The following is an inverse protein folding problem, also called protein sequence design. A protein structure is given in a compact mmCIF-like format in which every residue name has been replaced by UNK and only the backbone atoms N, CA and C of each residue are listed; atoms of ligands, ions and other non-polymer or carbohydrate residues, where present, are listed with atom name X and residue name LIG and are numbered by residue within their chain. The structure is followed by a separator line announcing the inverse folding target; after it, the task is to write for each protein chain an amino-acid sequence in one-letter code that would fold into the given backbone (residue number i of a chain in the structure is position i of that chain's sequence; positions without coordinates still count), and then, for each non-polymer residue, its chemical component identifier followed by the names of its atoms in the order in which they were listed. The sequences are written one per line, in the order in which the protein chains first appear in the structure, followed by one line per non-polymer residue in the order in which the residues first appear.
data_IF_445940593082
#
_entry.id   IF_445940593082
#
_cell.length_a   1.000
_cell.length_b   1.000
_cell.length_c   1.000
_cell.angle_alpha   90.00
_cell.angle_beta   90.00
_cell.angle_gamma   90.00
#
_symmetry.space_group_name_H-M   'P 1'
#
loop_
_entity.id
_entity.type
_entity.pdbx_description
1 polymer ?
#
# COMPACT_ATOMS: atom_id res chain seq x y z
N UNK A 1 -16.97 -27.50 12.19
CA UNK A 1 -16.13 -26.07 12.87
C UNK A 1 -15.97 -25.12 11.80
N UNK A 2 -15.28 -25.50 10.77
CA UNK A 2 -14.78 -24.78 9.55
C UNK A 2 -15.32 -23.53 9.09
N UNK A 3 -16.75 -24.10 8.52
CA UNK A 3 -17.58 -23.00 8.02
C UNK A 3 -17.93 -21.64 9.06
N UNK A 4 -17.56 -21.82 10.64
CA UNK A 4 -17.83 -20.39 11.18
C UNK A 4 -16.51 -19.89 10.90
N UNK A 5 -15.19 -20.21 10.92
CA UNK A 5 -13.79 -19.55 10.67
C UNK A 5 -13.61 -18.83 9.80
N UNK A 6 -14.76 -19.67 8.11
CA UNK A 6 -14.36 -19.00 6.80
C UNK A 6 -15.23 -17.57 6.92
N UNK A 7 -16.69 -17.37 7.41
CA UNK A 7 -17.46 -16.34 7.92
C UNK A 7 -16.83 -14.94 8.73
N UNK A 8 -15.66 -15.46 9.32
CA UNK A 8 -14.96 -14.74 10.52
C UNK A 8 -14.15 -13.77 10.03
N UNK A 9 -13.09 -14.56 9.00
CA UNK A 9 -12.05 -14.02 8.22
C UNK A 9 -12.75 -12.57 7.28
N UNK A 10 -13.83 -12.71 6.17
CA UNK A 10 -13.93 -11.25 5.54
C UNK A 10 -14.06 -9.87 6.83
N UNK A 11 -15.52 -10.45 7.64
CA UNK A 11 -15.65 -10.18 8.75
C UNK A 11 -14.54 -8.96 9.54
N UNK A 12 -13.70 -9.76 9.99
CA UNK A 12 -12.82 -8.94 10.69
C UNK A 12 -11.82 -8.06 9.67
N UNK A 13 -12.01 -8.60 8.59
CA UNK A 13 -10.68 -7.87 7.74
C UNK A 13 -11.61 -6.35 7.79
N UNK A 14 -13.28 -6.30 7.23
CA UNK A 14 -13.90 -4.92 7.27
C UNK A 14 -13.60 -4.15 8.34
N UNK A 15 -13.80 -4.99 9.41
CA UNK A 15 -13.34 -4.29 10.67
C UNK A 15 -12.44 -3.68 10.93
N UNK A 16 -11.38 -4.08 10.46
CA UNK A 16 -9.47 -3.43 10.82
C UNK A 16 -9.50 -2.60 9.66
N UNK A 17 -10.13 -2.85 8.13
CA UNK A 17 -10.11 -1.59 7.29
C UNK A 17 -10.41 -0.55 7.56
N UNK A 18 -12.32 -0.31 8.23
CA UNK A 18 -12.92 0.56 9.05
C UNK A 18 -12.55 0.98 9.97
N UNK A 19 -11.90 0.71 11.00
CA UNK A 19 -11.26 1.11 11.99
C UNK A 19 -9.66 2.16 11.42
N UNK A 20 -9.27 1.00 10.72
CA UNK A 20 -7.74 2.04 9.80
C UNK A 20 -8.31 3.42 9.24
N UNK A 21 -9.07 3.55 8.03
CA UNK A 21 -9.97 4.50 7.59
C UNK A 21 -10.46 5.54 8.72
N UNK A 22 -11.52 5.19 9.51
CA UNK A 22 -12.12 6.48 10.29
C UNK A 22 -10.99 6.68 11.21
N UNK A 23 -9.56 5.80 11.81
CA UNK A 23 -8.71 6.57 12.65
C UNK A 23 -7.78 7.67 11.60
N UNK A 24 -7.43 7.59 10.86
CA UNK A 24 -7.26 8.24 9.37
C UNK A 24 -7.90 9.39 9.42
N UNK A 25 -8.96 9.21 8.94
CA UNK A 25 -9.73 10.49 8.56
C UNK A 25 -9.95 11.36 9.88
N UNK A 26 -10.54 10.58 11.33
CA UNK A 26 -10.39 11.29 12.43
C UNK A 26 -9.42 12.46 12.78
N UNK A 27 -7.65 11.65 12.31
CA UNK A 27 -6.98 12.29 12.87
C UNK A 27 -6.29 12.98 11.76
N UNK A 28 -6.70 13.54 10.44
CA UNK A 28 -6.53 13.99 9.56
C UNK A 28 -7.05 15.33 9.71
N UNK A 29 -8.95 15.29 10.33
CA UNK A 29 -9.41 16.45 10.72
C UNK A 29 -8.86 17.61 11.97
N UNK A 30 -8.31 16.56 12.97
CA UNK A 30 -8.02 16.93 14.35
C UNK A 30 -6.62 17.89 14.15
N UNK A 31 -5.91 17.30 12.75
CA UNK A 31 -4.42 18.10 12.59
C UNK A 31 -5.32 18.93 11.88
N UNK A 32 -5.99 19.81 11.03
CA UNK A 32 -6.93 20.90 10.43
C UNK A 32 -7.15 22.08 11.67
N UNK A 33 -8.10 21.20 12.80
CA UNK A 33 -8.69 22.02 13.45
C UNK A 33 -7.90 22.52 14.21
N UNK A 34 -6.85 22.09 14.42
CA UNK A 34 -5.52 22.35 15.59
C UNK A 34 -4.49 23.43 15.22
N UNK A 35 -4.59 23.51 13.71
CA UNK A 35 -3.82 24.61 12.96
C UNK A 35 -4.66 26.11 13.01
N UNK A 36 -5.84 25.94 12.89
CA UNK A 36 -7.06 27.08 12.61
C UNK A 36 -6.87 27.36 14.26
N UNK A 37 -6.74 27.00 15.24
CA UNK A 37 -7.06 27.16 16.89
C UNK A 37 -5.44 27.99 16.56
N UNK A 38 -4.62 27.41 16.11
CA UNK A 38 -3.16 28.02 16.37
C UNK A 38 -2.93 29.04 15.80
N UNK A 39 -3.64 29.75 14.81
CA UNK A 39 -4.04 31.01 14.47
C UNK A 39 -3.72 31.13 12.82
N UNK A 40 -2.93 30.38 11.97
CA UNK A 40 -2.65 29.99 11.01
C UNK A 40 -3.80 31.21 9.92
N UNK A 41 -3.10 31.28 8.83
CA UNK A 41 -4.66 31.93 7.92
C UNK A 41 -4.60 30.69 6.91
N UNK A 42 -5.97 30.62 6.60
CA UNK A 42 -6.82 29.62 6.32
C UNK A 42 -6.11 29.49 4.51
N UNK A 43 -5.54 30.51 4.31
CA UNK A 43 -4.00 30.63 2.78
C UNK A 43 -3.05 29.80 2.79
N UNK A 44 -2.53 30.23 4.16
CA UNK A 44 -1.31 29.39 4.86
C UNK A 44 -1.19 27.83 4.66
N UNK A 45 -2.32 27.56 5.63
CA UNK A 45 -2.90 26.15 6.01
C UNK A 45 -3.61 25.46 4.37
N UNK A 46 -3.47 26.26 3.31
CA UNK A 46 -4.08 25.76 1.75
C UNK A 46 -2.90 25.31 1.28
N UNK A 47 -1.98 26.24 1.63
CA UNK A 47 -0.18 26.40 0.67
C UNK A 47 0.06 24.65 1.27
N UNK A 48 -0.03 24.64 2.94
CA UNK A 48 0.73 23.29 3.08
C UNK A 48 0.11 22.65 3.04
N UNK A 49 -0.69 22.45 2.66
CA UNK A 49 -1.70 21.39 2.44
C UNK A 49 -2.02 20.63 0.87
N UNK A 50 -1.79 21.86 0.43
CA UNK A 50 -1.20 21.86 -1.15
C UNK A 50 -0.05 20.40 -2.27
N UNK A 51 -0.40 19.17 -1.14
CA UNK A 51 0.37 17.72 -1.37
C UNK A 51 0.86 18.05 -3.03
N UNK A 52 2.21 18.34 -3.36
CA UNK A 52 2.15 17.74 -4.28
C UNK A 52 2.37 16.07 -4.88
N UNK A 53 1.60 16.15 -5.61
CA UNK A 53 1.00 15.12 -6.34
C UNK A 53 2.34 14.30 -6.89
N UNK A 54 2.58 12.96 -6.24
CA UNK A 54 3.43 12.05 -5.71
C UNK A 54 3.37 11.17 -6.91
N UNK A 55 3.32 12.12 -8.21
CA UNK A 55 3.07 10.56 -9.83
C UNK A 55 3.55 9.88 -9.68
N UNK A 56 5.06 9.34 -9.04
CA UNK A 56 5.52 7.64 -9.04
C UNK A 56 4.39 6.85 -8.20
N UNK A 57 3.53 7.40 -7.32
CA UNK A 57 2.75 6.23 -6.42
C UNK A 57 1.96 5.51 -7.53
N UNK A 58 1.50 5.66 -8.59
CA UNK A 58 0.71 4.70 -9.69
C UNK A 58 2.26 3.76 -10.16
N UNK A 59 3.18 4.14 -10.42
CA UNK A 59 3.96 3.36 -10.75
C UNK A 59 4.62 2.47 -10.29
N UNK A 60 4.96 2.80 -8.88
CA UNK A 60 5.43 1.55 -7.41
C UNK A 60 4.32 1.02 -7.78
N UNK A 61 2.48 1.03 -7.40
CA UNK A 61 1.81 0.31 -7.36
C UNK A 61 1.94 -0.96 -8.41
N UNK A 62 2.03 -0.59 -9.44
CA UNK A 62 2.00 -0.89 -11.00
C UNK A 62 3.39 -2.35 -10.80
N UNK A 63 4.58 -1.75 -10.61
CA UNK A 63 5.66 -2.79 -10.16
C UNK A 63 5.43 -3.69 -9.35
N UNK A 64 4.84 -3.59 -8.35
CA UNK A 64 4.44 -4.78 -6.75
C UNK A 64 3.18 -5.62 -7.35
N UNK A 65 2.11 -4.98 -8.28
CA UNK A 65 1.44 -5.81 -8.80
C UNK A 65 2.12 -6.68 -10.19
N UNK A 66 2.89 -6.90 -10.67
CA UNK A 66 3.22 -7.28 -11.53
C UNK A 66 4.07 -8.46 -10.92
N UNK A 67 5.14 -8.28 -9.55
CA UNK A 67 5.36 -9.27 -8.87
C UNK A 67 4.72 -9.99 -8.44
N UNK A 68 3.43 -9.31 -7.73
CA UNK A 68 2.32 -10.38 -7.16
C UNK A 68 1.82 -11.71 -8.11
N UNK A 69 1.94 -10.62 -9.03
CA UNK A 69 1.23 -11.96 -10.23
C UNK A 69 1.93 -12.61 -11.00
N UNK A 70 3.38 -12.58 -10.43
CA UNK A 70 4.42 -13.57 -11.01
C UNK A 70 4.52 -14.49 -9.70
N UNK A 71 4.10 -14.21 -8.92
CA UNK A 71 4.63 -14.91 -7.37
C UNK A 71 3.52 -15.98 -7.14
N UNK A 72 2.38 -15.34 -7.54
CA UNK A 72 0.88 -16.26 -7.36
C UNK A 72 1.08 -16.98 -8.68
N UNK A 73 1.40 -16.51 -9.97
CA UNK A 73 1.52 -17.70 -11.11
C UNK A 73 2.66 -18.81 -10.87
N UNK A 74 3.90 -18.26 -10.45
CA UNK A 74 4.89 -19.31 -9.78
C UNK A 74 4.11 -20.05 -8.92
N UNK A 75 3.23 -19.99 -7.75
CA UNK A 75 2.86 -20.55 -6.75
C UNK A 75 1.99 -21.55 -7.18
N UNK A 76 0.80 -21.44 -8.32
CA UNK A 76 0.49 -22.06 -8.84
C UNK A 76 1.15 -23.35 -9.79
N UNK A 77 1.65 -23.11 -10.30
CA UNK A 77 2.90 -24.32 -10.98
C UNK A 77 3.89 -25.11 -10.26
N UNK A 78 4.09 -24.34 -9.11
CA UNK A 78 5.25 -25.32 -8.15
C UNK A 78 4.84 -26.37 -7.30
N UNK A 79 3.77 -26.55 -7.15
CA UNK A 79 3.65 -27.66 -6.02
C UNK A 79 2.51 -28.66 -7.12
N UNK A 80 3.23 -30.06 -7.18
CA UNK A 80 2.57 -30.94 -8.13
C UNK A 80 1.28 -31.84 -7.07
N UNK A 81 1.44 -31.62 -5.91
CA UNK A 81 0.70 -32.35 -4.64
C UNK A 81 -0.31 -30.98 -3.81
N UNK A 82 -1.69 -31.39 -3.48
CA UNK A 82 -2.04 -30.30 -3.10
C UNK A 82 -1.72 -29.85 -1.44
N UNK A 83 -0.89 -30.79 -0.87
CA UNK A 83 -0.58 -30.34 0.81
C UNK A 83 1.05 -29.36 0.32
N UNK A 84 2.00 -29.61 -0.80
CA UNK A 84 2.90 -29.06 -1.00
C UNK A 84 2.56 -27.25 -1.75
N UNK A 85 1.54 -27.60 -2.38
CA UNK A 85 0.66 -26.13 -3.04
C UNK A 85 0.55 -25.15 -2.14
N UNK A 86 0.00 -25.98 -1.03
CA UNK A 86 -0.64 -24.56 0.54
C UNK A 86 0.37 -24.24 0.72
N UNK A 87 2.05 -24.76 1.07
CA UNK A 87 3.12 -24.10 1.68
C UNK A 87 4.10 -23.20 0.61
N UNK A 88 3.85 -23.50 -0.71
CA UNK A 88 4.36 -22.91 -1.96
C UNK A 88 3.71 -21.71 -2.68
N UNK A 89 2.42 -21.45 -2.14
CA UNK A 89 1.61 -20.85 -3.23
C UNK A 89 1.67 -18.92 -1.60
N UNK A 90 1.10 -19.70 -0.93
CA UNK A 90 1.95 -18.25 0.33
C UNK A 90 3.78 -17.78 0.38
N UNK A 91 4.57 -19.02 0.29
CA UNK A 91 5.88 -18.24 0.33
C UNK A 91 6.38 -17.79 -1.17
N UNK A 92 5.79 -18.25 -2.07
CA UNK A 92 5.90 -17.78 -3.46
C UNK A 92 5.36 -16.35 -3.62
N UNK A 93 4.16 -16.04 -3.06
CA UNK A 93 3.76 -14.75 -3.71
C UNK A 93 4.12 -13.74 -1.73
N UNK A 94 4.67 -14.20 -1.07
CA UNK A 94 5.35 -13.17 -0.14
C UNK A 94 6.70 -12.78 -0.66
N UNK A 95 7.59 -13.52 -1.18
CA UNK A 95 8.69 -13.76 -1.92
C UNK A 95 8.88 -12.38 -2.85
N UNK A 96 8.13 -12.71 -3.99
CA UNK A 96 8.13 -12.18 -4.83
C UNK A 96 7.37 -10.63 -4.77
N UNK A 97 6.35 -10.51 -4.09
CA UNK A 97 5.97 -9.29 -3.74
C UNK A 97 6.81 -8.71 -2.77
N UNK A 98 7.60 -8.78 -1.84
CA UNK A 98 8.70 -8.41 -1.15
C UNK A 98 9.72 -8.02 -1.88
N UNK A 99 9.96 -8.67 -3.19
CA UNK A 99 11.06 -8.36 -4.23
C UNK A 99 10.69 -7.10 -5.17
N UNK A 100 9.24 -7.05 -5.16
CA UNK A 100 8.28 -5.97 -6.21
C UNK A 100 8.86 -4.56 -4.89
N UNK A 101 8.26 -4.99 -4.25
CA UNK A 101 8.37 -3.74 -2.71
C UNK A 101 9.48 -2.86 -3.48
N UNK A 102 10.94 -4.24 -2.79
CA UNK A 102 12.02 -3.32 -2.77
C UNK A 102 12.51 -2.15 -4.07
N UNK A 103 12.33 -3.18 -5.81
CA UNK A 103 12.49 -2.82 -6.90
C UNK A 103 11.66 -1.33 -7.03
N UNK A 104 10.00 -1.36 -6.29
CA UNK A 104 9.28 -0.32 -6.81
C UNK A 104 10.18 0.57 -6.34
N UNK A 105 10.74 0.41 -4.90
CA UNK A 105 10.79 1.67 -4.16
C UNK A 105 12.51 2.71 -4.48
N UNK A 106 13.34 1.11 -4.91
CA UNK A 106 14.59 1.92 -5.71
C UNK A 106 14.76 2.37 -6.81
N UNK A 107 13.97 2.04 -7.82
CA UNK A 107 13.21 2.55 -9.16
C UNK A 107 12.67 3.87 -8.76
N UNK A 108 11.55 3.60 -8.37
CA UNK A 108 10.70 5.14 -7.97
C UNK A 108 11.71 6.17 -7.42
N UNK A 109 12.30 5.90 -6.47
CA UNK A 109 13.03 6.62 -5.89
C UNK A 109 14.28 7.58 -6.63
N UNK A 110 14.55 6.74 -7.41
CA UNK A 110 15.81 7.07 -8.88
C UNK A 110 14.82 8.36 -10.05
N UNK A 111 14.24 7.62 -9.86
CA UNK A 111 12.95 8.43 -10.47
C UNK A 111 12.44 9.56 -10.50
N UNK A 112 12.19 9.40 -9.33
CA UNK A 112 11.90 11.05 -8.58
C UNK A 112 12.87 11.51 -8.43
N UNK A 113 14.34 11.42 -8.06
CA UNK A 113 15.76 11.99 -8.14
C UNK A 113 15.80 13.22 -9.83
N UNK A 114 15.90 11.98 -10.81
CA UNK A 114 15.63 12.13 -11.79
C UNK A 114 14.92 13.65 -12.14
N UNK A 115 13.45 13.37 -12.28
CA UNK A 115 12.39 14.61 -12.67
C UNK A 115 13.08 15.76 -11.81
N UNK A 116 13.34 15.89 -10.13
CA UNK A 116 14.03 16.78 -9.75
C UNK A 116 14.66 17.25 -10.30
N UNK A 117 15.82 17.24 -10.77
CA UNK A 117 16.60 17.28 -11.62
C UNK A 117 16.47 17.93 -13.06
N UNK A 118 15.85 17.31 -13.57
CA UNK A 118 15.19 18.12 -14.88
C UNK A 118 14.58 18.79 -15.01
N UNK A 119 13.52 19.56 -13.72
CA UNK A 119 12.55 20.37 -13.30
C UNK A 119 12.80 21.42 -12.44
N UNK A 120 14.09 21.70 -11.93
CA UNK A 120 14.37 23.02 -10.91
C UNK A 120 15.96 23.14 -12.20
#
# INVERSE_FOLDING_TARGET
MEGAIAVFIPIIMFLVIGIIMVTYYYFRSRERQMLIEKGLSAEDIKQFFEKKRDYFVLFKIGVIAIFFGIGLGLGMISGSDEGTREIYMPASIFIFTGIGFVAANLIGNNMRKKYKTENN
#
